data_IF_875547082266
#
_entry.id   IF_875547082266
#
_cell.length_a   1.000
_cell.length_b   1.000
_cell.length_c   1.000
_cell.angle_alpha   90.00
_cell.angle_beta   90.00
_cell.angle_gamma   90.00
#
_symmetry.space_group_name_H-M   'P 1'
#
loop_
_entity.id
_entity.type
_entity.pdbx_description
1 polymer ?
#
# COMPACT_ATOMS: atom_id res chain seq x y z
N UNK A 1 30.67 63.94 -28.99
CA UNK A 1 29.70 63.72 -28.19
C UNK A 1 29.21 62.44 -27.61
N UNK A 2 30.12 61.57 -26.52
CA UNK A 2 30.40 60.33 -26.09
C UNK A 2 28.87 60.00 -25.83
N UNK A 3 28.38 58.62 -25.63
CA UNK A 3 27.78 58.07 -24.96
C UNK A 3 28.10 56.30 -25.21
N UNK A 4 28.72 55.69 -24.88
CA UNK A 4 29.09 54.53 -24.74
C UNK A 4 27.78 53.79 -23.43
N UNK A 5 26.98 52.75 -23.94
CA UNK A 5 25.79 52.23 -23.00
C UNK A 5 27.16 50.32 -23.11
N UNK A 6 27.44 50.50 -21.79
CA UNK A 6 27.97 48.69 -21.44
C UNK A 6 26.56 47.64 -21.43
N UNK A 7 27.74 46.89 -21.66
CA UNK A 7 27.31 45.27 -21.57
C UNK A 7 26.85 44.79 -20.14
N UNK A 8 25.84 44.54 -19.57
CA UNK A 8 25.79 43.51 -18.56
C UNK A 8 25.40 42.63 -18.16
N UNK A 9 26.51 41.74 -18.32
CA UNK A 9 26.15 40.02 -18.47
C UNK A 9 25.61 40.10 -16.82
N UNK A 10 24.61 39.07 -16.74
CA UNK A 10 24.19 38.72 -14.99
C UNK A 10 24.33 37.24 -15.18
N UNK A 11 26.14 36.94 -15.13
CA UNK A 11 26.22 35.15 -14.32
C UNK A 11 26.31 35.42 -12.77
N UNK A 12 26.03 34.60 -12.30
CA UNK A 12 26.31 34.04 -10.68
C UNK A 12 24.98 34.01 -9.78
N UNK A 13 24.57 33.41 -9.20
CA UNK A 13 25.21 32.03 -8.29
C UNK A 13 24.93 31.03 -7.90
N UNK A 14 25.13 29.80 -8.60
CA UNK A 14 24.92 28.50 -7.60
C UNK A 14 25.53 28.45 -6.52
N UNK A 15 25.19 28.40 -5.09
CA UNK A 15 25.03 27.77 -3.82
C UNK A 15 24.86 26.57 -3.51
N UNK A 16 26.09 25.10 -3.54
CA UNK A 16 26.06 24.06 -3.68
C UNK A 16 26.35 24.14 -1.68
N UNK A 17 25.42 23.49 -0.98
CA UNK A 17 26.22 22.85 0.27
C UNK A 17 26.21 21.53 -0.06
N UNK A 18 27.23 20.83 -0.49
CA UNK A 18 27.66 19.38 0.14
C UNK A 18 27.34 19.29 1.42
N UNK A 19 26.62 18.13 1.78
CA UNK A 19 26.36 17.39 3.12
C UNK A 19 25.97 15.93 3.26
N UNK A 20 27.47 15.24 3.09
CA UNK A 20 27.55 14.22 2.24
C UNK A 20 27.31 13.15 3.82
N UNK A 21 26.26 12.32 3.78
CA UNK A 21 26.05 10.98 4.35
C UNK A 21 26.18 10.15 3.89
N UNK A 22 27.19 9.59 3.16
CA UNK A 22 27.16 8.26 2.55
C UNK A 22 26.74 6.90 3.84
N UNK A 23 25.62 6.64 3.85
CA UNK A 23 25.38 5.11 4.17
C UNK A 23 24.82 4.95 2.57
N UNK A 24 26.25 3.59 2.84
CA UNK A 24 26.06 2.55 1.33
C UNK A 24 25.82 1.88 2.13
N UNK A 25 23.94 1.57 2.21
CA UNK A 25 23.15 0.35 2.44
C UNK A 25 24.11 -0.70 0.69
N UNK A 26 24.95 -1.54 0.81
CA UNK A 26 25.08 -2.26 -0.35
C UNK A 26 23.71 -3.06 -0.61
N UNK A 27 22.53 -3.19 -0.43
CA UNK A 27 21.51 -3.72 -1.33
C UNK A 27 22.40 -4.64 -2.56
N UNK A 28 23.10 -5.62 -2.60
CA UNK A 28 23.48 -6.70 -3.48
C UNK A 28 22.06 -6.57 -4.71
N UNK A 29 22.08 -6.14 -5.47
CA UNK A 29 21.59 -6.38 -6.96
C UNK A 29 21.98 -7.80 -6.58
N UNK A 30 21.13 -8.79 -6.58
CA UNK A 30 21.11 -10.19 -6.91
C UNK A 30 21.51 -10.39 -8.40
N UNK A 31 22.84 -9.71 -9.56
CA UNK A 31 22.88 -9.83 -10.54
C UNK A 31 22.55 -11.86 -10.70
N UNK A 32 21.32 -11.80 -11.88
CA UNK A 32 21.59 -13.39 -11.99
C UNK A 32 21.62 -12.80 -13.71
N UNK A 33 22.62 -13.80 -13.80
CA UNK A 33 23.57 -13.90 -15.08
C UNK A 33 22.07 -13.97 -16.34
N UNK A 34 22.20 -12.89 -17.08
CA UNK A 34 21.65 -12.64 -18.42
C UNK A 34 20.47 -11.44 -17.93
N UNK A 35 20.14 -10.97 -16.99
CA UNK A 35 19.37 -10.26 -16.97
C UNK A 35 20.22 -8.68 -17.15
N UNK A 36 19.80 -7.85 -18.28
CA UNK A 36 19.26 -6.38 -18.44
C UNK A 36 18.83 -5.04 -17.86
N UNK A 37 19.35 -4.35 -16.85
CA UNK A 37 19.02 -3.42 -15.89
C UNK A 37 19.02 -1.94 -16.33
N UNK A 38 18.18 -1.40 -15.99
CA UNK A 38 18.34 0.20 -15.96
C UNK A 38 17.58 0.94 -14.70
N UNK A 39 18.66 1.63 -14.04
CA UNK A 39 17.70 2.43 -13.50
C UNK A 39 17.67 4.10 -13.64
N UNK A 40 16.61 4.63 -13.07
CA UNK A 40 15.97 5.89 -13.05
C UNK A 40 16.01 6.07 -11.75
N UNK A 41 16.19 7.59 -10.98
CA UNK A 41 16.47 8.25 -9.85
C UNK A 41 16.17 9.41 -10.39
N UNK A 42 14.99 10.25 -9.77
CA UNK A 42 13.99 11.14 -9.01
C UNK A 42 13.62 11.65 -8.27
N UNK A 43 13.83 13.03 -8.12
CA UNK A 43 13.68 13.94 -6.84
C UNK A 43 12.08 14.71 -7.66
N UNK A 44 11.34 14.72 -6.87
CA UNK A 44 10.05 15.71 -7.18
C UNK A 44 9.98 16.51 -5.71
N UNK A 45 9.46 17.86 -5.92
CA UNK A 45 9.00 18.33 -4.93
C UNK A 45 7.54 18.35 -4.83
N UNK A 46 7.09 17.85 -3.24
CA UNK A 46 5.79 17.91 -3.02
C UNK A 46 5.29 18.39 -1.45
N UNK A 47 4.25 19.56 -1.30
CA UNK A 47 3.79 19.69 -0.17
C UNK A 47 3.83 18.39 0.55
N UNK A 48 3.50 18.15 2.12
CA UNK A 48 3.43 17.71 2.83
C UNK A 48 1.94 16.79 2.85
N UNK A 49 0.89 17.57 2.57
CA UNK A 49 -0.44 16.56 2.48
C UNK A 49 -0.41 16.19 1.04
N UNK A 50 0.52 16.50 0.05
CA UNK A 50 0.20 16.56 -1.35
C UNK A 50 -0.11 14.76 -1.63
N UNK A 51 -0.47 14.87 -3.05
CA UNK A 51 -1.03 13.55 -3.53
C UNK A 51 -0.08 12.63 -4.02
N UNK A 52 0.00 11.13 -4.10
CA UNK A 52 1.23 10.55 -5.06
C UNK A 52 -0.45 9.52 -5.24
N UNK A 53 0.03 9.15 -6.59
CA UNK A 53 -0.66 8.10 -7.79
C UNK A 53 0.69 6.56 -7.99
N UNK A 54 0.41 6.05 -7.87
CA UNK A 54 1.11 4.81 -8.75
C UNK A 54 0.67 3.95 -9.59
N UNK A 55 1.12 3.74 -10.59
CA UNK A 55 0.62 2.84 -11.37
C UNK A 55 1.37 1.22 -11.77
N UNK A 56 1.86 0.21 -11.39
CA UNK A 56 2.35 -0.48 -11.88
C UNK A 56 1.65 -1.86 -12.45
N UNK A 57 2.26 -2.64 -13.41
CA UNK A 57 2.41 -4.09 -13.66
C UNK A 57 2.46 -4.83 -12.77
N UNK A 58 4.31 -4.84 -12.93
CA UNK A 58 4.92 -5.74 -12.43
C UNK A 58 6.24 -4.93 -12.19
N UNK A 59 6.52 -5.66 -10.85
CA UNK A 59 7.19 -5.71 -9.78
C UNK A 59 7.17 -5.15 -8.34
N UNK A 60 7.97 -5.21 -7.26
CA UNK A 60 8.12 -4.70 -6.13
C UNK A 60 7.44 -3.44 -6.00
N UNK A 61 6.66 -3.18 -5.24
CA UNK A 61 6.61 -1.37 -4.68
C UNK A 61 6.55 -1.07 -3.31
N UNK A 62 7.52 -0.54 -2.63
CA UNK A 62 7.81 -0.03 -1.41
C UNK A 62 7.61 1.06 -0.85
N UNK A 63 6.69 2.02 -0.30
CA UNK A 63 6.87 3.29 0.45
C UNK A 63 7.33 3.35 1.31
N UNK A 64 7.91 4.23 1.71
CA UNK A 64 8.31 4.76 3.07
C UNK A 64 7.95 6.40 3.02
N UNK A 65 8.31 6.76 4.97
CA UNK A 65 8.34 8.28 4.79
C UNK A 65 9.29 8.36 5.00
N UNK A 66 9.73 9.96 4.71
CA UNK A 66 10.63 10.93 5.85
C UNK A 66 10.36 12.17 5.34
N UNK A 67 10.61 12.84 6.63
CA UNK A 67 10.52 14.27 7.10
C UNK A 67 10.97 15.50 5.89
N UNK A 68 11.19 14.96 4.59
CA UNK A 68 11.39 16.16 3.26
C UNK A 68 10.06 16.54 2.89
N UNK A 69 9.80 17.69 2.31
CA UNK A 69 8.70 18.15 1.60
C UNK A 69 9.17 17.78 0.00
N UNK A 70 9.35 16.84 -0.07
CA UNK A 70 9.53 15.93 -1.67
C UNK A 70 9.24 14.30 -1.93
N UNK A 71 9.07 14.24 -2.90
CA UNK A 71 9.12 12.39 -3.19
C UNK A 71 10.71 12.13 -3.58
N UNK A 72 11.58 11.03 -3.09
CA UNK A 72 12.09 10.29 -4.16
C UNK A 72 11.92 9.44 -4.56
N UNK A 73 11.82 8.90 -6.13
CA UNK A 73 11.38 8.37 -6.81
C UNK A 73 12.89 7.21 -7.37
N UNK A 74 13.41 6.24 -6.31
CA UNK A 74 14.31 5.17 -7.39
C UNK A 74 13.44 4.00 -8.07
N UNK A 75 13.65 3.82 -9.45
CA UNK A 75 13.24 2.82 -10.18
C UNK A 75 14.44 1.94 -10.95
N UNK A 76 13.82 0.65 -10.57
CA UNK A 76 14.78 -0.50 -11.60
C UNK A 76 14.11 -1.09 -12.08
N UNK A 77 14.47 -1.17 -13.58
CA UNK A 77 13.42 -1.77 -14.76
C UNK A 77 14.67 -3.01 -14.70
N UNK A 78 14.16 -4.17 -15.49
CA UNK A 78 14.68 -5.71 -15.56
C UNK A 78 14.38 -6.46 -16.68
N UNK A 79 14.83 -6.82 -17.34
CA UNK A 79 14.06 -6.96 -18.68
C UNK A 79 15.14 -8.21 -19.46
N UNK A 80 15.22 -9.62 -19.83
CA UNK A 80 16.07 -10.52 -20.78
C UNK A 80 16.32 -9.94 -21.98
N UNK A 81 16.19 -8.72 -22.55
CA UNK A 81 16.62 -7.89 -23.82
C UNK A 81 16.38 -6.56 -23.71
N UNK A 82 17.37 -5.59 -24.44
CA UNK A 82 17.00 -4.43 -24.96
C UNK A 82 16.24 -3.62 -24.96
N UNK A 83 15.62 -4.12 -26.07
CA UNK A 83 14.07 -4.43 -26.53
C UNK A 83 12.92 -4.24 -25.37
N UNK A 84 12.98 -5.58 -24.87
CA UNK A 84 12.25 -5.58 -23.56
C UNK A 84 12.18 -4.33 -22.58
N UNK A 85 13.35 -3.91 -22.31
CA UNK A 85 13.44 -2.83 -21.50
C UNK A 85 12.94 -1.83 -22.04
N UNK A 86 13.46 -1.14 -23.20
CA UNK A 86 12.79 -0.12 -24.03
C UNK A 86 11.25 -0.40 -23.86
N UNK A 87 10.61 -1.34 -23.67
CA UNK A 87 8.72 -1.42 -23.82
C UNK A 87 8.50 -0.25 -22.85
N UNK A 88 9.06 -1.21 -21.56
CA UNK A 88 9.01 -0.20 -20.34
C UNK A 88 8.94 1.05 -20.36
N UNK A 89 8.00 2.09 -19.84
CA UNK A 89 8.15 3.19 -19.92
C UNK A 89 7.90 3.78 -18.29
N UNK A 90 8.80 4.60 -17.57
CA UNK A 90 8.15 5.29 -16.58
C UNK A 90 7.68 6.60 -17.11
N UNK A 91 6.32 6.40 -17.48
CA UNK A 91 5.93 8.66 -16.98
C UNK A 91 5.91 9.12 -15.77
N UNK A 92 6.08 10.00 -15.42
CA UNK A 92 5.83 10.96 -14.50
C UNK A 92 5.53 12.53 -14.80
N UNK A 93 4.04 12.70 -14.01
CA UNK A 93 3.64 13.72 -13.79
C UNK A 93 3.79 14.55 -12.56
N UNK A 94 4.37 15.48 -12.27
CA UNK A 94 4.78 16.14 -10.66
C UNK A 94 4.44 17.60 -10.70
N UNK A 95 3.53 18.56 -9.97
CA UNK A 95 3.82 19.28 -9.46
C UNK A 95 3.79 19.66 -7.96
N UNK A 96 3.81 20.47 -7.68
CA UNK A 96 4.09 21.06 -6.05
C UNK A 96 2.97 20.65 -5.06
N UNK A 97 1.97 19.53 -5.78
CA UNK A 97 0.64 18.89 -4.77
C UNK A 97 0.61 17.60 -5.19
N UNK A 98 0.90 17.52 -6.43
CA UNK A 98 0.88 16.20 -7.18
C UNK A 98 1.78 14.94 -7.53
N UNK A 99 2.35 14.52 -7.37
CA UNK A 99 3.07 13.15 -7.93
C UNK A 99 2.66 12.26 -8.27
N UNK A 100 2.10 11.97 -10.04
CA UNK A 100 1.56 10.68 -10.77
C UNK A 100 2.86 9.71 -11.46
N UNK A 101 2.99 8.50 -11.11
CA UNK A 101 3.93 7.49 -11.89
C UNK A 101 3.11 6.40 -12.23
N UNK A 102 3.14 6.37 -13.31
CA UNK A 102 2.47 5.20 -14.39
C UNK A 102 3.85 4.50 -15.49
N UNK A 103 3.64 3.37 -15.03
CA UNK A 103 4.62 2.30 -16.09
C UNK A 103 3.48 2.07 -17.32
N UNK A 104 3.66 1.96 -18.16
CA UNK A 104 3.53 2.34 -19.96
C UNK A 104 4.02 1.20 -20.13
N UNK A 105 3.92 0.02 -20.80
CA UNK A 105 4.13 -0.72 -21.90
C UNK A 105 3.33 -0.08 -23.12
N UNK A 106 4.54 -0.48 -24.10
CA UNK A 106 4.07 0.09 -25.58
C UNK A 106 3.66 -1.15 -26.05
N UNK A 107 2.43 -1.06 -27.22
CA UNK A 107 1.52 -1.62 -27.35
C UNK A 107 2.48 -2.55 -28.64
N UNK A 108 2.63 -4.25 -27.84
CA UNK A 108 2.83 -5.09 -28.86
C UNK A 108 1.68 -6.04 -28.68
N UNK A 109 1.25 -6.22 -29.80
CA UNK A 109 -0.17 -7.03 -30.04
C UNK A 109 -0.43 -7.82 -29.38
N UNK A 110 -1.11 -7.92 -28.23
CA UNK A 110 -1.72 -9.13 -27.18
C UNK A 110 -2.64 -10.21 -27.96
N UNK A 111 -1.66 -10.46 -29.80
CA UNK A 111 -2.11 -12.32 -29.52
C UNK A 111 -1.21 -13.29 -28.94
N UNK A 112 -2.33 -13.97 -28.54
CA UNK A 112 -2.10 -14.84 -27.70
C UNK A 112 -1.15 -15.94 -28.19
N UNK A 113 0.23 -15.36 -28.82
CA UNK A 113 0.94 -16.66 -29.88
C UNK A 113 1.40 -17.47 -28.59
N UNK A 114 1.37 -18.90 -28.66
CA UNK A 114 2.25 -19.91 -28.20
C UNK A 114 3.94 -20.32 -27.91
N UNK A 115 4.39 -19.15 -28.01
CA UNK A 115 5.41 -19.06 -27.57
C UNK A 115 5.63 -18.60 -26.19
N UNK A 116 5.51 -19.56 -25.48
CA UNK A 116 5.64 -19.70 -23.75
C UNK A 116 7.11 -18.93 -23.06
N UNK A 117 7.64 -17.75 -24.22
CA UNK A 117 9.27 -16.92 -23.21
C UNK A 117 8.79 -15.70 -23.06
N UNK A 118 7.35 -15.01 -23.21
CA UNK A 118 7.25 -13.61 -23.04
C UNK A 118 6.63 -13.20 -21.36
N UNK A 119 8.37 -13.00 -21.04
CA UNK A 119 8.34 -12.19 -19.60
C UNK A 119 8.26 -10.34 -19.99
N UNK A 120 7.62 -9.58 -20.34
CA UNK A 120 7.64 -8.17 -20.11
C UNK A 120 8.57 -8.12 -18.94
N UNK A 121 9.42 -6.64 -19.51
CA UNK A 121 9.81 -5.80 -18.64
C UNK A 121 9.34 -5.98 -17.16
N UNK A 122 10.04 -6.20 -15.98
CA UNK A 122 9.80 -5.74 -14.47
C UNK A 122 10.26 -4.40 -14.08
N UNK A 123 9.43 -3.59 -13.34
CA UNK A 123 9.67 -2.08 -12.75
C UNK A 123 9.71 -2.26 -11.09
N UNK A 124 10.82 -2.12 -10.50
CA UNK A 124 10.40 -1.84 -8.95
C UNK A 124 10.79 -0.99 -8.68
N UNK A 125 9.82 -0.24 -8.05
CA UNK A 125 9.58 1.49 -7.09
C UNK A 125 9.98 1.00 -5.95
N UNK A 126 10.89 2.28 -5.46
CA UNK A 126 11.52 2.83 -3.85
C UNK A 126 10.93 3.83 -3.96
N UNK A 127 9.78 4.36 -3.15
CA UNK A 127 9.33 5.60 -3.14
C UNK A 127 10.20 6.29 -0.99
N UNK A 128 10.07 7.50 -1.51
CA UNK A 128 10.34 7.56 0.13
C UNK A 128 9.06 9.20 -0.16
N UNK A 129 8.27 9.43 1.00
CA UNK A 129 7.33 10.36 0.86
C UNK A 129 7.43 11.08 1.72
N UNK A 130 6.65 12.40 1.99
CA UNK A 130 5.94 12.84 3.31
C UNK A 130 5.42 12.38 4.04
N UNK A 131 5.92 12.41 5.09
CA UNK A 131 4.55 11.50 6.04
C UNK A 131 3.17 11.70 5.94
N UNK A 132 3.10 12.85 5.62
CA UNK A 132 1.36 13.59 5.85
C UNK A 132 0.64 13.01 4.78
N UNK A 133 1.70 12.69 3.51
CA UNK A 133 1.15 12.63 2.10
C UNK A 133 0.13 11.70 2.04
N UNK A 134 -0.68 11.94 0.82
CA UNK A 134 -2.08 11.18 0.57
C UNK A 134 -1.46 10.10 -0.66
N UNK A 135 -1.69 8.50 -0.43
CA UNK A 135 -1.45 7.91 -1.41
C UNK A 135 -3.14 7.64 -1.91
N UNK A 136 -3.72 8.30 -2.94
CA UNK A 136 -4.89 8.63 -3.03
C UNK A 136 -4.97 7.52 -4.39
N UNK A 137 -3.99 6.66 -5.00
CA UNK A 137 -4.22 5.66 -5.78
C UNK A 137 -3.40 4.32 -5.90
N UNK A 138 -2.76 3.88 -5.25
CA UNK A 138 -1.20 2.89 -5.89
C UNK A 138 -1.89 1.60 -5.93
N UNK A 139 -1.39 1.15 -7.30
CA UNK A 139 -2.33 -0.18 -8.10
C UNK A 139 -0.69 -0.86 -8.59
N UNK A 140 -1.30 -2.05 -7.81
CA UNK A 140 0.17 -2.83 -8.27
C UNK A 140 -0.97 -4.36 -8.64
N UNK A 141 -0.51 -4.53 -10.10
CA UNK A 141 -0.69 -6.06 -10.60
C UNK A 141 -0.32 -7.24 -10.59
N UNK A 142 0.94 -7.73 -10.24
CA UNK A 142 1.80 -8.11 -10.34
C UNK A 142 3.21 -8.07 -8.94
N UNK A 143 3.07 -8.37 -7.98
CA UNK A 143 4.56 -8.40 -7.19
C UNK A 143 3.68 -7.98 -5.47
N UNK A 144 4.88 -7.86 -4.81
CA UNK A 144 4.67 -7.13 -3.15
C UNK A 144 4.54 -5.27 -3.10
N UNK A 145 3.76 -5.25 -2.21
CA UNK A 145 2.86 -4.13 -2.31
C UNK A 145 3.46 -3.84 -0.90
N UNK A 146 4.52 -3.41 -0.25
CA UNK A 146 4.58 -2.58 1.26
C UNK A 146 4.54 -1.12 1.29
N UNK A 147 3.97 -0.56 2.09
CA UNK A 147 3.61 1.06 2.85
C UNK A 147 4.01 0.58 4.15
N UNK A 148 4.84 1.74 4.54
CA UNK A 148 5.51 1.79 5.95
C UNK A 148 4.86 3.16 6.67
N UNK A 149 4.44 3.56 7.54
CA UNK A 149 4.73 5.00 8.40
C UNK A 149 3.63 6.03 8.07
N UNK A 150 2.82 6.02 7.05
CA UNK A 150 1.89 6.74 6.58
C UNK A 150 1.12 7.25 7.40
N UNK A 151 0.87 8.73 7.58
CA UNK A 151 -0.24 9.33 8.58
C UNK A 151 -1.00 9.66 7.88
N UNK A 152 -0.77 10.28 6.20
CA UNK A 152 -2.21 10.39 5.32
C UNK A 152 -3.22 9.32 4.63
N UNK A 153 -3.48 9.72 4.41
CA UNK A 153 -5.18 8.71 3.59
C UNK A 153 -4.34 8.10 2.89
N UNK A 154 -4.74 6.32 2.61
CA UNK A 154 -3.97 5.64 2.15
C UNK A 154 -4.80 4.31 1.00
N UNK A 155 -5.27 4.62 -0.41
CA UNK A 155 -5.95 4.25 -0.81
C UNK A 155 -4.79 3.27 -2.21
N UNK A 156 -4.85 1.75 -1.64
CA UNK A 156 -4.11 0.99 -2.48
C UNK A 156 -5.17 -0.15 -2.72
N UNK A 157 -4.51 -1.03 -4.23
CA UNK A 157 -5.08 -1.90 -4.67
C UNK A 157 -3.92 -3.22 -4.97
N UNK A 158 -3.89 -4.60 -4.39
CA UNK A 158 -3.08 -5.25 -5.28
C UNK A 158 -4.01 -6.56 -5.75
N UNK A 159 -3.51 -6.97 -7.13
CA UNK A 159 -4.05 -7.78 -7.43
C UNK A 159 -3.72 -9.30 -7.56
N UNK A 160 -2.45 -9.63 -7.14
CA UNK A 160 -1.83 -10.80 -7.69
C UNK A 160 -0.47 -10.20 -6.74
N UNK A 161 -0.18 -10.57 -5.26
CA UNK A 161 0.94 -10.23 -4.49
C UNK A 161 0.27 -9.95 -3.61
N UNK A 162 1.57 -10.21 -2.32
CA UNK A 162 1.48 -9.63 -0.49
C UNK A 162 1.27 -8.47 -0.85
N UNK A 163 -0.08 -7.75 0.31
CA UNK A 163 0.16 -6.59 0.63
C UNK A 163 0.68 -6.34 1.93
N UNK A 164 1.43 -5.38 2.30
CA UNK A 164 1.45 -5.38 3.86
C UNK A 164 1.37 -3.63 4.21
N UNK A 165 0.66 -3.47 4.85
CA UNK A 165 0.98 -1.62 5.35
C UNK A 165 0.38 -1.33 6.93
N UNK A 166 1.94 -0.89 7.17
CA UNK A 166 2.49 -1.01 8.43
C UNK A 166 2.23 0.50 8.90
N UNK A 167 2.15 0.76 10.51
CA UNK A 167 2.49 2.30 10.74
C UNK A 167 1.50 3.39 10.30
N UNK A 168 0.23 2.77 10.18
CA UNK A 168 -1.02 3.21 9.39
C UNK A 168 -1.21 4.28 10.54
N UNK A 169 -2.08 5.63 10.37
CA UNK A 169 -2.71 6.77 11.34
C UNK A 169 -3.72 7.75 10.49
N UNK A 170 -4.12 7.01 9.84
CA UNK A 170 -5.23 8.08 9.16
C UNK A 170 -6.69 7.14 7.89
N UNK A 171 -7.07 7.67 6.75
CA UNK A 171 -8.21 6.80 6.75
C UNK A 171 -7.27 5.80 5.33
N UNK A 172 -8.07 4.55 5.84
CA UNK A 172 -7.49 3.81 4.78
C UNK A 172 -8.19 2.38 3.71
N UNK A 173 -8.07 2.49 2.91
CA UNK A 173 -8.87 1.89 1.78
C UNK A 173 -7.94 0.72 0.80
N UNK A 174 -7.80 -0.50 1.60
CA UNK A 174 -7.40 -1.53 1.14
C UNK A 174 -7.61 -2.57 0.29
N UNK A 175 -7.84 -3.16 -1.33
CA UNK A 175 -8.23 -3.96 -1.82
C UNK A 175 -7.28 -4.96 -1.77
N UNK A 176 -7.62 -6.50 -2.02
CA UNK A 176 -6.49 -7.19 -2.47
C UNK A 176 -7.21 -8.43 -3.19
N UNK A 177 -6.70 -9.13 -4.70
CA UNK A 177 -7.43 -9.95 -5.19
C UNK A 177 -7.41 -11.33 -4.58
N UNK A 178 -5.64 -11.40 -4.81
CA UNK A 178 -5.36 -12.85 -4.82
C UNK A 178 -3.64 -12.83 -3.66
N UNK A 179 -4.00 -12.82 -2.91
CA UNK A 179 -2.82 -12.74 -1.77
C UNK A 179 -3.25 -12.13 -0.27
N UNK A 180 -2.22 -12.95 0.15
CA UNK A 180 -2.26 -12.13 2.03
C UNK A 180 -1.88 -10.66 1.99
N UNK A 181 -3.04 -9.90 2.82
CA UNK A 181 -3.07 -8.47 3.54
C UNK A 181 -2.78 -8.50 4.79
N UNK A 182 -2.10 -8.14 5.31
CA UNK A 182 -0.96 -7.61 6.42
C UNK A 182 -1.18 -6.40 7.24
N UNK A 183 -1.97 -5.91 7.82
CA UNK A 183 -2.11 -4.25 7.88
C UNK A 183 -2.24 -4.18 9.49
N UNK A 184 -1.29 -3.11 10.06
CA UNK A 184 -1.25 -2.69 11.16
C UNK A 184 -1.39 -1.07 11.43
N UNK A 185 -1.71 -0.86 12.49
CA UNK A 185 -1.94 0.82 12.75
C UNK A 185 -1.24 1.05 14.46
N UNK A 186 0.01 1.86 14.60
CA UNK A 186 0.17 2.32 15.38
C UNK A 186 -0.22 3.12 16.17
N UNK A 187 -1.90 3.73 15.64
CA UNK A 187 -2.48 4.31 16.49
C UNK A 187 -3.82 4.78 15.97
N UNK A 188 -4.69 4.57 16.23
CA UNK A 188 -6.24 4.68 15.51
C UNK A 188 -6.70 6.42 15.70
N UNK A 189 -6.93 7.11 14.51
CA UNK A 189 -7.68 8.69 14.15
C UNK A 189 -9.56 8.17 14.27
N UNK A 190 -9.70 9.49 14.55
CA UNK A 190 -11.23 9.37 13.59
C UNK A 190 -11.63 9.12 12.57
N UNK A 191 -10.48 8.06 11.67
CA UNK A 191 -10.89 8.36 10.38
C UNK A 191 -11.88 6.40 9.76
N UNK A 192 -11.61 6.31 8.74
CA UNK A 192 -12.78 4.90 8.33
C UNK A 192 -11.60 4.38 7.90
N UNK A 193 -11.57 2.92 8.34
CA UNK A 193 -10.84 1.60 7.84
C UNK A 193 -11.58 0.67 6.91
N UNK A 194 -11.30 0.67 5.47
CA UNK A 194 -11.99 -0.31 4.87
C UNK A 194 -10.67 -1.35 4.56
N UNK A 195 -11.31 -2.92 4.56
CA UNK A 195 -9.59 -3.76 3.81
C UNK A 195 -10.57 -5.04 3.16
N UNK A 196 -10.80 -5.20 1.91
CA UNK A 196 -11.31 -5.82 1.01
C UNK A 196 -10.46 -6.95 0.91
N UNK A 197 -10.72 -7.99 0.63
CA UNK A 197 -9.99 -9.64 0.03
C UNK A 197 -10.85 -10.81 -0.89
N UNK A 198 -10.71 -10.88 -1.83
CA UNK A 198 -11.45 -11.89 -2.36
C UNK A 198 -10.37 -13.42 -2.06
N UNK A 199 -9.57 -13.70 -2.23
CA UNK A 199 -8.30 -14.60 -2.60
C UNK A 199 -7.32 -14.76 -1.62
N UNK A 200 -7.43 -15.02 -0.24
CA UNK A 200 -6.61 -14.26 0.37
C UNK A 200 -6.61 -14.20 1.68
N UNK A 201 -5.98 -14.45 3.32
CA UNK A 201 -5.91 -13.80 4.21
C UNK A 201 -6.04 -12.72 4.88
N UNK A 202 -6.56 -12.06 5.85
CA UNK A 202 -6.45 -10.64 6.05
C UNK A 202 -5.83 -10.72 7.39
N UNK A 203 -5.09 -9.83 7.73
CA UNK A 203 -4.42 -9.85 8.91
C UNK A 203 -4.12 -8.66 9.70
N UNK A 204 -5.16 -8.32 10.39
CA UNK A 204 -5.49 -6.79 11.10
C UNK A 204 -4.75 -6.64 12.45
N UNK A 205 -3.52 -5.79 12.88
CA UNK A 205 -3.15 -5.68 13.54
C UNK A 205 -3.79 -4.12 14.58
N UNK A 206 -3.97 -4.04 15.55
CA UNK A 206 -5.10 -2.85 16.08
C UNK A 206 -4.24 -2.85 17.16
N UNK A 207 -3.58 -1.18 17.76
CA UNK A 207 -3.11 -1.25 19.25
C UNK A 207 -4.04 -2.03 20.33
N UNK A 208 -3.73 -2.46 21.40
CA UNK A 208 -4.57 -2.96 22.40
C UNK A 208 -5.83 -1.87 23.08
N UNK A 209 -5.25 -0.84 23.10
CA UNK A 209 -6.02 -0.08 23.61
C UNK A 209 -6.98 0.61 22.53
N UNK A 210 -7.63 0.54 21.46
CA UNK A 210 -7.83 0.41 20.42
C UNK A 210 -9.47 1.08 20.95
N UNK A 211 -9.94 1.86 20.22
CA UNK A 211 -11.10 2.62 20.17
C UNK A 211 -11.93 2.27 18.87
N UNK A 212 -12.31 1.48 18.56
CA UNK A 212 -13.30 1.25 17.14
C UNK A 212 -14.68 0.43 17.40
N UNK A 213 -15.52 0.87 15.88
CA UNK A 213 -16.46 -0.30 15.53
C UNK A 213 -15.60 -1.01 15.09
N UNK A 214 -16.18 -2.62 15.06
CA UNK A 214 -15.29 -3.55 13.72
C UNK A 214 -16.94 -4.24 13.38
N UNK A 215 -16.36 -3.96 12.03
CA UNK A 215 -17.61 -5.27 11.39
C UNK A 215 -16.77 -5.89 10.31
N UNK A 216 -16.92 -7.38 10.53
CA UNK A 216 -16.04 -8.23 9.64
C UNK A 216 -16.97 -9.24 9.45
N UNK A 217 -16.92 -9.70 7.91
CA UNK A 217 -17.45 -10.48 7.27
C UNK A 217 -16.77 -11.26 5.83
N UNK A 218 -16.70 -12.82 5.98
CA UNK A 218 -16.22 -13.89 5.01
C UNK A 218 -17.47 -14.47 4.54
N UNK A 219 -17.23 -14.84 3.60
CA UNK A 219 -18.26 -16.14 2.34
C UNK A 219 -17.61 -17.23 3.10
N UNK A 220 -16.05 -17.70 2.85
CA UNK A 220 -16.10 -18.89 3.22
C UNK A 220 -14.37 -18.72 3.86
N UNK A 221 -14.50 -18.97 4.75
CA UNK A 221 -13.36 -18.98 5.96
C UNK A 221 -13.61 -18.86 7.19
N UNK A 222 -13.12 -18.10 8.05
CA UNK A 222 -12.77 -17.96 9.63
C UNK A 222 -12.62 -16.84 10.01
N UNK A 223 -12.79 -16.45 11.31
CA UNK A 223 -12.74 -15.32 11.74
C UNK A 223 -12.56 -15.72 12.82
N UNK A 224 -10.58 -14.95 13.34
CA UNK A 224 -10.81 -15.33 14.54
C UNK A 224 -10.17 -14.04 15.21
N UNK A 225 -10.24 -13.55 16.56
CA UNK A 225 -10.10 -12.31 16.69
C UNK A 225 -9.49 -12.20 18.42
N UNK A 226 -8.02 -11.61 18.93
CA UNK A 226 -8.03 -11.70 20.23
C UNK A 226 -8.73 -10.89 21.29
N UNK A 227 -8.82 -10.03 20.42
CA UNK A 227 -10.10 -9.01 21.87
C UNK A 227 -11.47 -9.94 22.60
N UNK A 228 -11.42 -11.17 22.19
CA UNK A 228 -12.51 -11.96 22.59
C UNK A 228 -14.04 -11.31 21.98
N UNK A 229 -14.32 -10.70 21.36
CA UNK A 229 -15.73 -10.37 20.20
C UNK A 229 -16.50 -11.89 20.08
N UNK A 230 -17.61 -12.12 19.86
CA UNK A 230 -18.33 -13.20 19.27
C UNK A 230 -18.25 -12.91 17.97
N UNK A 231 -17.89 -14.17 17.20
CA UNK A 231 -17.81 -14.43 16.07
C UNK A 231 -19.24 -15.31 15.77
N UNK A 232 -19.77 -14.92 15.02
CA UNK A 232 -21.35 -15.82 14.68
C UNK A 232 -20.92 -16.43 13.45
N UNK A 233 -21.18 -17.74 13.52
CA UNK A 233 -20.96 -19.22 12.90
C UNK A 233 -22.34 -19.83 11.92
N UNK A 234 -22.54 -19.08 10.95
CA UNK A 234 -23.77 -19.21 10.28
C UNK A 234 -23.32 -21.14 9.70
N UNK A 235 -25.08 -21.39 9.57
CA UNK A 235 -24.63 -22.95 9.37
C UNK A 235 -24.52 -23.43 7.86
N UNK A 236 -24.73 -22.45 6.81
CA UNK A 236 -24.33 -22.81 5.73
C UNK A 236 -23.38 -21.64 4.82
N UNK A 237 -22.94 -20.75 5.07
CA UNK A 237 -22.36 -20.08 4.45
C UNK A 237 -22.08 -18.70 5.02
N UNK A 238 -21.13 -18.48 5.19
CA UNK A 238 -19.95 -17.33 5.71
C UNK A 238 -20.24 -17.27 7.16
N UNK A 239 -19.11 -16.40 7.56
CA UNK A 239 -19.16 -15.63 9.57
C UNK A 239 -19.27 -14.21 9.51
N UNK A 240 -19.27 -14.24 10.61
CA UNK A 240 -19.63 -12.26 10.67
C UNK A 240 -19.05 -11.90 11.98
N UNK A 241 -18.66 -10.40 12.46
CA UNK A 241 -18.35 -10.33 13.73
C UNK A 241 -18.92 -8.89 13.32
N UNK A 242 -19.72 -8.40 14.76
CA UNK A 242 -19.96 -7.05 14.90
C UNK A 242 -19.46 -6.99 16.36
N UNK A 243 -18.86 -5.28 16.68
CA UNK A 243 -18.89 -5.07 18.04
C UNK A 243 -17.86 -4.03 18.37
N UNK A 244 -17.46 -3.52 19.62
CA UNK A 244 -17.11 -2.11 19.80
C UNK A 244 -16.13 -2.37 20.73
N UNK A 245 -14.80 -1.62 20.56
CA UNK A 245 -13.60 -1.67 21.23
C UNK A 245 -13.79 -0.52 22.13
N UNK A 246 -13.63 -0.61 23.51
CA UNK A 246 -12.82 0.86 23.85
C UNK A 246 -13.66 2.09 24.02
N UNK A 247 -15.33 1.93 24.12
CA UNK A 247 -15.86 3.11 23.85
C UNK A 247 -16.50 3.08 22.75
N UNK A 248 -15.91 2.25 21.64
CA UNK A 248 -16.24 2.86 19.98
C UNK A 248 -14.84 3.91 19.36
N UNK A 249 -15.30 4.53 18.36
CA UNK A 249 -14.50 5.35 17.44
C UNK A 249 -14.55 5.08 16.06
N UNK A 250 -13.13 4.94 15.73
CA UNK A 250 -12.90 4.32 14.30
C UNK A 250 -13.34 3.09 13.56
N UNK A 251 -14.32 3.41 12.90
CA UNK A 251 -14.96 2.20 12.03
C UNK A 251 -14.14 1.74 11.04
N UNK A 252 -13.87 0.29 11.35
CA UNK A 252 -13.60 -0.86 10.77
C UNK A 252 -13.95 -1.87 10.49
N UNK A 253 -14.09 -1.60 9.11
CA UNK A 253 -14.80 -2.85 8.00
C UNK A 253 -13.85 -3.91 7.45
N UNK A 254 -14.03 -5.29 7.68
CA UNK A 254 -13.07 -6.15 6.88
C UNK A 254 -14.28 -6.62 5.70
N UNK A 255 -14.05 -7.40 4.74
CA UNK A 255 -14.47 -8.27 3.62
C UNK A 255 -13.75 -8.89 3.32
N UNK A 256 -14.03 -10.01 3.65
CA UNK A 256 -13.53 -11.06 2.61
C UNK A 256 -14.21 -12.05 1.80
N UNK A 257 -14.25 -12.88 0.41
CA UNK A 257 -14.96 -13.96 0.26
C UNK A 257 -14.15 -15.35 0.44
N UNK A 258 -12.83 -15.61 0.28
CA UNK A 258 -12.34 -16.81 0.20
C UNK A 258 -10.95 -16.61 0.75
N UNK A 259 -10.73 -17.18 2.53
CA UNK A 259 -9.95 -16.92 3.34
C UNK A 259 -10.10 -16.49 4.76
N UNK A 260 -9.12 -16.56 5.59
CA UNK A 260 -9.40 -16.71 6.71
C UNK A 260 -8.92 -14.88 7.29
N UNK A 261 -9.64 -14.35 8.40
CA UNK A 261 -9.46 -12.94 8.71
C UNK A 261 -9.12 -13.55 9.97
N UNK A 262 -7.99 -12.79 10.66
CA UNK A 262 -7.16 -12.58 12.13
C UNK A 262 -7.21 -10.78 12.27
N UNK A 263 -7.84 -10.97 13.79
CA UNK A 263 -7.87 -9.47 14.56
C UNK A 263 -7.30 -9.51 15.39
N UNK A 264 -6.05 -8.77 15.27
CA UNK A 264 -5.22 -8.89 16.06
C UNK A 264 -5.07 -7.76 17.40
N UNK A 265 -4.35 -8.33 18.60
CA UNK A 265 -3.88 -6.75 19.56
C UNK A 265 -2.20 -7.02 19.25
N UNK A 266 -1.91 -5.39 19.05
CA UNK A 266 -0.20 -5.34 19.11
C UNK A 266 0.40 -5.93 20.41
N UNK A 267 1.50 -6.03 20.25
CA UNK A 267 1.99 -6.42 21.62
C UNK A 267 2.98 -5.25 22.12
N UNK A 268 1.79 -4.68 22.76
CA UNK A 268 2.76 -2.81 22.88
C UNK A 268 2.20 -2.75 24.55
N UNK A 269 2.22 -3.68 25.04
CA UNK A 269 2.03 -3.67 27.15
C UNK A 269 1.17 -2.74 27.10
N UNK A 270 0.23 -2.30 26.69
CA UNK A 270 -0.90 -1.14 26.58
C UNK A 270 -2.21 -2.21 27.03
N UNK A 271 -3.42 -1.14 28.21
CA UNK A 271 -4.23 -2.02 28.68
C UNK A 271 -4.94 -2.24 27.47
N UNK A 272 -5.85 -3.65 27.40
CA UNK A 272 -6.85 -4.29 26.77
C UNK A 272 -7.89 -3.41 26.71
N UNK A 273 -8.26 -3.26 25.34
CA UNK A 273 -10.21 -2.35 25.39
C UNK A 273 -11.19 -3.23 25.95
N UNK A 274 -11.83 -2.61 26.60
CA UNK A 274 -12.91 -3.20 26.98
C UNK A 274 -13.87 -3.43 25.71
N UNK A 275 -14.14 -4.41 25.52
CA UNK A 275 -15.40 -5.40 24.22
C UNK A 275 -17.01 -5.04 24.73
N UNK A 276 -17.67 -4.88 23.87
CA UNK A 276 -19.27 -4.58 23.67
C UNK A 276 -19.41 -5.51 22.26
N UNK A 277 -19.61 -6.54 22.49
CA UNK A 277 -20.65 -7.30 21.39
C UNK A 277 -21.57 -6.78 20.83
N UNK A 278 -21.64 -6.37 19.51
CA UNK A 278 -23.25 -5.76 18.88
C UNK A 278 -23.59 -6.62 18.10
N UNK A 279 -22.86 -8.14 17.82
CA UNK A 279 -23.87 -9.33 17.28
C UNK A 279 -25.32 -9.36 17.61
N UNK A 280 -26.49 -9.24 16.22
CA UNK A 280 -27.56 -9.90 16.27
C UNK A 280 -27.71 -11.44 16.90
N UNK A 281 -28.04 -11.57 17.70
CA UNK A 281 -28.88 -13.24 17.69
C UNK A 281 -29.49 -13.55 17.44
N UNK A 282 -29.59 -14.09 16.32
CA UNK A 282 -30.46 -14.38 15.17
C UNK A 282 -31.33 -15.62 15.58
N UNK A 283 -32.38 -15.65 16.44
CA UNK A 283 -33.29 -16.62 17.15
C UNK A 283 -33.90 -17.52 15.68
N UNK A 284 -33.56 -18.12 14.79
CA UNK A 284 -34.15 -18.58 13.62
C UNK A 284 -33.74 -19.98 13.19
N UNK A 285 -32.73 -19.90 14.10
CA UNK A 285 -31.84 -21.52 13.45
C UNK A 285 -32.38 -23.04 14.62
N UNK A 286 -33.29 -22.91 16.05
CA UNK A 286 -33.48 -23.88 16.64
C UNK A 286 -34.55 -24.42 16.01
N UNK A 287 -35.53 -24.63 14.93
CA UNK A 287 -37.01 -24.95 14.65
C UNK A 287 -37.04 -26.24 13.78
N UNK A 288 -36.02 -27.51 13.81
CA UNK A 288 -36.17 -28.60 13.04
C UNK A 288 -34.95 -29.72 13.68
N UNK A 289 -35.49 -29.81 14.55
CA UNK A 289 -35.06 -31.82 15.48
C UNK A 289 -36.32 -31.96 16.51
N UNK A 290 -37.44 -31.97 15.38
CA UNK A 290 -38.44 -33.19 15.50
C UNK A 290 -38.67 -34.04 14.49
N UNK A 291 -38.02 -35.02 13.99
CA UNK A 291 -38.70 -36.41 13.21
C UNK A 291 -37.91 -37.59 14.60
#
# INVERSE_FOLDING_TARGET
MNRQHRLATWMGAIFGILGALLLAANAHAKDWPGKLTEEFHQTYPLAAGGRIELDNINGAVHITVWDQNQVKLDAVKYANSKERLDEAKIEVEADGNSVSIRTRYRDHDHTWNSDGWNNPATVEYTLMVPRSARLDEIKLINGPLDIHGVAGEVRASCINGRMVAQGLQGRVELESVNGRMEVQFDRLGESTVELSSVNGGLELTLPSDAKAEIEASTVSGGIDNDFGLHVNHHRWVGHDLRGELGGGGTRIKLSNVNGHMEIRHANDGRAMSTVKDLSHHDKDDDDDDEI
#
